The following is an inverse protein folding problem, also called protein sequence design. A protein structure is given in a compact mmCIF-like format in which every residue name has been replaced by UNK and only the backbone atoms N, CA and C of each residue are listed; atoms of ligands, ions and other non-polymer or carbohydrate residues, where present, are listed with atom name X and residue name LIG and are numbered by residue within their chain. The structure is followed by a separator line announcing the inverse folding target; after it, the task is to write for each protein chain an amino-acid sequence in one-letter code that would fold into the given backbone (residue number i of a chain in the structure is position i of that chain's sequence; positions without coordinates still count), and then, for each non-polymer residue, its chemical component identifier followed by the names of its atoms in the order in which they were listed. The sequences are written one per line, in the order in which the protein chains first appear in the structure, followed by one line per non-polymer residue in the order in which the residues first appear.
data_IF_823330353966
#
_entry.id   IF_823330353966
#
_cell.length_a   1.000
_cell.length_b   1.000
_cell.length_c   1.000
_cell.angle_alpha   90.00
_cell.angle_beta   90.00
_cell.angle_gamma   90.00
#
_symmetry.space_group_name_H-M   'P 1'
#
loop_
_entity.id
_entity.type
_entity.pdbx_description
1 polymer ?
#
# COMPACT_ATOMS: atom_id res chain seq x y z
N UNK A 1 -61.64 28.66 -37.83
CA UNK A 1 -60.10 28.74 -38.20
C UNK A 1 -59.44 29.10 -37.12
N UNK A 2 -58.69 28.48 -36.12
CA UNK A 2 -58.02 27.97 -35.16
C UNK A 2 -56.52 29.13 -35.18
N UNK A 3 -56.39 30.25 -34.41
CA UNK A 3 -55.23 30.71 -34.31
C UNK A 3 -54.78 30.46 -33.03
N UNK A 4 -54.13 30.15 -32.33
CA UNK A 4 -53.17 30.03 -30.63
C UNK A 4 -51.82 30.17 -31.14
N UNK A 5 -51.96 31.70 -31.03
CA UNK A 5 -50.35 32.08 -30.35
C UNK A 5 -50.07 32.10 -28.53
N UNK A 6 -49.58 31.30 -28.19
CA UNK A 6 -49.11 31.02 -27.03
C UNK A 6 -48.64 31.84 -26.31
N UNK A 7 -48.59 32.58 -25.20
CA UNK A 7 -48.42 33.85 -24.22
C UNK A 7 -47.99 32.90 -22.67
N UNK A 8 -46.87 32.09 -22.25
CA UNK A 8 -46.86 31.62 -20.87
C UNK A 8 -46.03 32.65 -20.31
N UNK A 9 -47.02 33.21 -19.10
CA UNK A 9 -47.17 34.36 -17.92
C UNK A 9 -45.89 33.21 -17.20
N UNK A 10 -44.54 33.63 -16.88
CA UNK A 10 -43.97 33.19 -15.84
C UNK A 10 -44.41 34.25 -14.75
N UNK A 11 -45.06 33.66 -13.89
CA UNK A 11 -44.96 34.36 -12.21
C UNK A 11 -43.77 34.18 -11.51
N UNK A 12 -42.92 35.12 -11.38
CA UNK A 12 -42.06 35.22 -10.35
C UNK A 12 -42.30 35.40 -8.72
N UNK A 13 -42.74 34.59 -8.43
CA UNK A 13 -42.68 34.77 -6.72
C UNK A 13 -41.61 34.98 -6.07
N UNK A 14 -41.20 36.33 -5.30
CA UNK A 14 -40.11 36.01 -4.64
C UNK A 14 -40.20 35.98 -3.34
N UNK A 15 -40.45 34.97 -2.71
CA UNK A 15 -40.25 35.04 -0.95
C UNK A 15 -38.56 35.12 -0.88
N UNK A 16 -38.77 36.07 0.21
CA UNK A 16 -37.29 36.33 0.70
C UNK A 16 -37.16 35.92 2.38
N UNK A 17 -36.22 34.69 2.24
CA UNK A 17 -36.02 33.65 3.17
C UNK A 17 -34.33 33.25 2.90
N UNK A 18 -33.24 33.97 3.83
CA UNK A 18 -32.04 33.76 3.78
C UNK A 18 -31.19 32.37 3.84
N UNK A 19 -31.83 31.58 3.12
CA UNK A 19 -30.76 29.94 2.46
C UNK A 19 -30.00 30.56 1.61
N UNK A 20 -29.00 30.61 1.40
CA UNK A 20 -28.14 30.22 0.65
C UNK A 20 -28.29 29.38 -0.12
N UNK A 21 -28.71 28.83 -1.16
CA UNK A 21 -28.19 27.48 -2.23
C UNK A 21 -27.01 26.91 -2.02
N UNK A 22 -26.95 25.81 -1.03
CA UNK A 22 -25.33 25.10 -0.79
C UNK A 22 -25.15 25.32 -2.93
N UNK A 23 -24.19 25.94 -2.70
CA UNK A 23 -22.79 25.51 -3.88
C UNK A 23 -22.36 24.89 -4.27
N UNK A 24 -22.20 23.57 -4.64
CA UNK A 24 -21.63 22.19 -4.74
C UNK A 24 -20.88 22.72 -5.33
N UNK A 25 -19.14 22.51 -4.34
CA UNK A 25 -17.47 22.94 -4.38
C UNK A 25 -18.04 21.61 -5.97
N UNK A 26 -17.30 22.68 -7.25
CA UNK A 26 -16.84 22.09 -8.57
C UNK A 26 -15.02 21.63 -7.74
N UNK A 27 -14.96 20.01 -8.38
CA UNK A 27 -13.41 19.80 -8.33
C UNK A 27 -13.88 18.19 -8.32
N UNK A 28 -12.83 17.40 -8.75
CA UNK A 28 -12.76 15.69 -8.40
C UNK A 28 -12.92 15.68 -6.62
N UNK A 29 -13.32 14.80 -6.14
CA UNK A 29 -13.93 14.39 -5.27
C UNK A 29 -15.30 14.15 -5.06
N UNK A 30 -16.04 14.20 -3.75
CA UNK A 30 -17.18 14.24 -3.10
C UNK A 30 -18.25 15.51 -3.65
N UNK A 31 -17.81 16.42 -3.80
CA UNK A 31 -18.18 17.72 -4.33
C UNK A 31 -19.18 18.40 -3.24
N UNK A 32 -18.64 17.72 -2.23
CA UNK A 32 -18.64 18.61 -0.60
C UNK A 32 -17.70 18.24 0.06
N UNK A 33 -17.94 18.79 1.52
CA UNK A 33 -17.24 19.13 2.59
C UNK A 33 -15.85 19.60 2.69
N UNK A 34 -15.10 19.21 3.03
CA UNK A 34 -13.70 19.40 3.59
C UNK A 34 -13.02 19.83 2.11
N UNK A 35 -12.34 21.15 1.61
CA UNK A 35 -11.94 21.35 0.47
C UNK A 35 -10.36 21.41 0.68
N UNK A 36 -9.30 20.61 -0.12
CA UNK A 36 -8.02 19.78 0.04
C UNK A 36 -7.23 20.80 -0.56
N UNK A 37 -7.59 22.31 -1.47
CA UNK A 37 -6.49 23.13 -1.48
C UNK A 37 -7.30 23.97 -0.33
N UNK A 38 -8.21 24.81 0.20
CA UNK A 38 -8.31 25.07 1.35
C UNK A 38 -7.98 24.84 2.63
N UNK A 39 -7.64 23.47 2.81
CA UNK A 39 -7.20 22.91 4.42
C UNK A 39 -5.58 23.37 3.78
N UNK A 40 -5.47 23.38 2.69
CA UNK A 40 -3.55 23.39 2.79
C UNK A 40 -3.20 24.99 2.84
N UNK A 41 -4.42 25.52 2.03
CA UNK A 41 -3.84 27.48 2.32
C UNK A 41 -4.20 27.65 3.95
N UNK A 42 -4.96 27.02 4.77
CA UNK A 42 -5.47 27.08 5.93
C UNK A 42 -4.31 26.36 6.81
N UNK A 43 -3.09 25.42 6.34
CA UNK A 43 -2.23 24.93 7.19
C UNK A 43 -1.15 25.76 6.85
N UNK A 44 -0.93 26.36 5.85
CA UNK A 44 0.20 27.80 5.30
C UNK A 44 -0.24 28.90 6.31
N UNK A 45 -1.58 29.26 6.78
CA UNK A 45 -1.65 30.20 7.57
C UNK A 45 -1.87 30.02 8.84
N UNK A 46 -0.97 28.49 9.20
CA UNK A 46 -0.43 28.19 10.67
C UNK A 46 -2.01 27.32 11.28
N UNK A 47 -2.92 27.05 10.62
CA UNK A 47 -4.07 26.51 11.07
C UNK A 47 -3.57 24.79 11.57
N UNK A 48 -3.82 24.31 12.73
CA UNK A 48 -3.80 23.04 13.18
C UNK A 48 -4.81 22.00 12.46
N UNK A 49 -4.89 20.55 11.93
CA UNK A 49 -5.63 19.46 11.61
C UNK A 49 -7.09 20.31 11.65
N UNK A 50 -7.04 20.11 13.58
CA UNK A 50 -8.06 19.96 14.40
C UNK A 50 -9.14 21.57 13.98
N UNK A 51 -8.27 22.92 13.69
CA UNK A 51 -8.61 24.12 13.49
C UNK A 51 -9.27 23.89 12.20
N UNK A 52 -8.74 23.40 11.22
CA UNK A 52 -9.29 22.65 9.60
C UNK A 52 -10.69 22.13 9.40
N UNK A 53 -10.27 21.15 10.27
CA UNK A 53 -11.82 20.06 10.33
C UNK A 53 -12.64 20.84 11.06
N UNK A 54 -12.70 22.11 12.18
CA UNK A 54 -13.76 22.40 12.51
C UNK A 54 -14.05 23.63 11.71
N UNK A 55 -13.33 24.27 10.87
CA UNK A 55 -13.79 25.14 10.28
C UNK A 55 -14.49 24.36 9.04
N UNK A 56 -14.29 23.26 8.65
CA UNK A 56 -15.22 22.58 6.97
C UNK A 56 -16.25 21.38 7.69
N UNK A 57 -16.24 21.10 9.20
CA UNK A 57 -17.13 20.49 9.43
C UNK A 57 -17.89 21.30 10.96
N UNK A 58 -18.21 22.36 11.21
CA UNK A 58 -18.90 23.00 12.59
C UNK A 58 -19.87 22.02 13.30
N UNK A 59 -19.50 22.02 14.03
CA UNK A 59 -20.68 21.22 15.84
C UNK A 59 -19.73 19.73 15.27
N UNK A 60 -18.95 19.09 14.43
CA UNK A 60 -18.34 18.09 14.58
C UNK A 60 -17.32 17.70 15.38
N UNK A 61 -17.43 16.75 16.18
CA UNK A 61 -16.59 16.24 17.69
C UNK A 61 -15.02 15.40 16.99
N UNK A 62 -13.79 15.58 18.02
CA UNK A 62 -13.06 14.59 17.51
C UNK A 62 -13.33 13.90 18.38
N UNK A 63 -13.44 12.47 17.95
CA UNK A 63 -13.33 11.02 18.45
C UNK A 63 -11.68 10.41 18.76
N UNK A 64 -11.95 9.22 19.38
CA UNK A 64 -10.96 8.56 19.32
C UNK A 64 -11.75 6.81 19.09
N UNK A 65 -11.14 5.63 18.12
CA UNK A 65 -11.73 5.17 18.09
C UNK A 65 -10.11 3.16 18.60
N UNK A 66 -10.72 2.02 18.69
CA UNK A 66 -9.99 1.18 18.90
C UNK A 66 -9.67 1.21 17.67
N UNK A 67 -8.26 -0.26 17.44
CA UNK A 67 -7.66 -0.91 16.15
C UNK A 67 -8.82 -1.24 15.18
N UNK A 68 -8.88 -0.75 14.23
CA UNK A 68 -10.29 -1.76 13.35
C UNK A 68 -9.73 -2.15 11.54
N UNK A 69 -10.50 -2.70 11.22
CA UNK A 69 -10.09 -2.67 9.85
C UNK A 69 -11.39 -2.19 8.77
N UNK A 70 -10.94 -1.69 7.35
CA UNK A 70 -12.43 -1.96 6.20
C UNK A 70 -11.66 -2.49 5.62
N UNK A 71 -12.80 -3.31 4.98
CA UNK A 71 -13.12 -3.95 4.04
C UNK A 71 -13.51 -3.23 2.79
N UNK A 72 -12.40 -3.32 1.60
CA UNK A 72 -12.79 -2.32 0.32
C UNK A 72 -12.37 -3.35 -0.71
N UNK A 73 -14.27 -2.97 -1.92
CA UNK A 73 -14.14 -3.58 -3.05
C UNK A 73 -13.28 -3.43 -4.23
N UNK A 74 -12.32 -4.21 -4.60
CA UNK A 74 -11.31 -3.80 -5.61
C UNK A 74 -12.13 -3.97 -7.09
N UNK A 75 -12.89 -3.03 -7.75
CA UNK A 75 -13.21 -3.05 -8.58
C UNK A 75 -12.86 -4.06 -10.13
N UNK A 76 -11.77 -2.91 -9.92
CA UNK A 76 -10.73 -3.82 -11.27
C UNK A 76 -10.45 -5.10 -11.33
N UNK A 77 -10.85 -5.98 -10.07
CA UNK A 77 -10.58 -7.24 -9.87
C UNK A 77 -11.70 -8.04 -9.64
N UNK A 78 -12.84 -7.69 -10.38
CA UNK A 78 -14.49 -8.33 -10.21
C UNK A 78 -14.51 -8.90 -11.33
N UNK A 79 -15.52 -9.95 -11.23
CA UNK A 79 -16.00 -10.83 -11.91
C UNK A 79 -15.17 -12.21 -12.46
N UNK A 80 -14.00 -11.76 -12.27
CA UNK A 80 -13.10 -12.73 -12.19
C UNK A 80 -12.51 -13.83 -10.77
N UNK A 81 -11.36 -14.77 -11.30
CA UNK A 81 -11.10 -15.75 -9.84
C UNK A 81 -9.77 -14.71 -9.43
N UNK A 82 -9.86 -14.64 -7.81
CA UNK A 82 -8.83 -13.73 -7.22
C UNK A 82 -7.31 -14.78 -7.11
N UNK A 83 -6.45 -14.15 -7.79
CA UNK A 83 -5.01 -14.90 -8.01
C UNK A 83 -4.38 -13.78 -7.61
N UNK A 84 -3.77 -14.82 -6.43
CA UNK A 84 -2.85 -13.87 -5.18
C UNK A 84 -1.95 -14.59 -5.42
N UNK A 85 -0.68 -13.45 -5.02
CA UNK A 85 0.93 -14.40 -4.35
C UNK A 85 1.51 -13.24 -3.75
N UNK A 86 2.80 -13.40 -2.86
CA UNK A 86 3.58 -12.75 -1.90
C UNK A 86 4.97 -13.18 -1.95
N UNK A 87 5.61 -12.15 -2.26
CA UNK A 87 7.41 -12.38 -1.67
C UNK A 87 7.49 -13.16 -0.86
N UNK A 88 7.25 -13.46 0.24
CA UNK A 88 7.28 -13.69 1.50
C UNK A 88 5.93 -15.00 1.42
N UNK A 89 5.18 -15.23 0.68
CA UNK A 89 4.58 -16.06 0.47
C UNK A 89 2.96 -15.66 1.27
N UNK A 90 1.82 -16.74 1.28
CA UNK A 90 0.77 -16.76 1.76
C UNK A 90 0.65 -17.39 2.76
N UNK A 91 -1.21 -17.45 3.01
CA UNK A 91 -1.61 -18.17 4.16
C UNK A 91 -3.36 -18.20 3.15
N UNK A 92 -3.72 -19.82 2.77
CA UNK A 92 -4.92 -20.07 2.02
C UNK A 92 -5.54 -20.98 2.76
N UNK A 93 -7.07 -21.06 2.94
CA UNK A 93 -7.68 -22.56 3.21
C UNK A 93 -6.65 -23.20 4.16
N UNK A 94 -5.80 -22.92 5.53
CA UNK A 94 -5.31 -23.23 6.60
C UNK A 94 -3.97 -23.95 6.20
N UNK A 95 -3.33 -23.58 4.80
CA UNK A 95 -2.29 -23.58 3.75
C UNK A 95 -1.21 -22.72 3.77
N UNK A 96 -0.23 -22.94 4.02
CA UNK A 96 1.48 -22.51 3.63
C UNK A 96 1.46 -22.48 1.69
N UNK A 97 1.27 -21.12 1.01
CA UNK A 97 1.46 -20.88 -0.17
C UNK A 97 3.07 -20.18 0.14
N UNK A 98 4.06 -21.19 -0.65
CA UNK A 98 5.46 -20.75 -0.51
C UNK A 98 6.01 -19.58 -1.46
N UNK A 99 6.47 -18.59 -1.44
CA UNK A 99 7.36 -17.65 -2.65
C UNK A 99 7.56 -18.13 -3.76
N UNK A 100 7.52 -17.84 -4.96
CA UNK A 100 7.02 -18.24 -6.23
C UNK A 100 5.76 -19.27 -6.48
N UNK A 101 4.81 -19.26 -5.53
CA UNK A 101 3.54 -20.16 -6.02
C UNK A 101 2.49 -18.83 -5.73
N UNK A 102 1.09 -19.05 -6.33
CA UNK A 102 0.13 -18.20 -6.41
C UNK A 102 -1.29 -19.38 -5.81
N UNK A 103 -2.31 -18.04 -5.28
CA UNK A 103 -3.48 -19.37 -5.23
C UNK A 103 -4.07 -18.54 -5.94
N UNK A 104 -5.08 -19.34 -6.74
CA UNK A 104 -6.49 -19.12 -6.87
C UNK A 104 -8.22 -19.15 -6.40
N UNK A 105 -8.93 -18.36 -5.56
CA UNK A 105 -9.73 -18.20 -4.95
C UNK A 105 -11.04 -17.90 -5.76
N UNK A 106 -11.87 -18.61 -6.22
CA UNK A 106 -13.40 -18.55 -6.81
C UNK A 106 -14.34 -18.67 -5.75
N UNK A 107 -15.01 -17.70 -5.52
CA UNK A 107 -16.12 -18.00 -4.64
C UNK A 107 -16.95 -18.80 -4.77
N UNK A 108 -17.61 -19.35 -3.55
CA UNK A 108 -18.69 -20.32 -3.73
C UNK A 108 -20.35 -19.80 -3.36
N UNK A 109 -21.14 -20.41 -3.37
CA UNK A 109 -22.55 -19.89 -2.89
C UNK A 109 -22.91 -20.08 -1.52
N UNK A 110 -22.71 -20.73 -0.50
CA UNK A 110 -21.93 -21.14 0.52
C UNK A 110 -21.27 -20.62 1.64
N UNK A 111 -20.50 -19.31 0.54
CA UNK A 111 -19.65 -17.96 1.46
C UNK A 111 -18.41 -18.79 1.57
N UNK A 112 -18.08 -19.56 0.90
CA UNK A 112 -16.65 -19.96 0.60
C UNK A 112 -15.59 -19.83 -0.68
N UNK A 113 -14.99 -20.25 -0.47
CA UNK A 113 -14.03 -20.32 -1.87
C UNK A 113 -13.41 -21.56 -2.15
N UNK A 114 -13.69 -22.18 -3.73
CA UNK A 114 -12.72 -23.32 -4.27
C UNK A 114 -11.14 -22.49 -4.59
N UNK A 115 -10.50 -23.76 -4.46
CA UNK A 115 -8.72 -22.74 -3.95
C UNK A 115 -8.20 -23.74 -4.66
N UNK A 116 -7.33 -23.26 -6.24
CA UNK A 116 -5.64 -23.81 -6.90
C UNK A 116 -4.78 -23.16 -6.09
N UNK A 117 -3.58 -23.66 -6.06
CA UNK A 117 -2.34 -23.50 -6.06
C UNK A 117 -1.90 -23.71 -7.29
N UNK A 118 -1.00 -23.06 -7.37
CA UNK A 118 -0.16 -23.21 -8.91
C UNK A 118 1.24 -22.26 -8.75
N UNK A 119 2.32 -23.09 -9.54
CA UNK A 119 3.63 -22.84 -9.63
C UNK A 119 3.87 -21.41 -10.34
N UNK A 120 3.56 -20.39 -9.44
CA UNK A 120 3.35 -19.01 -10.00
C UNK A 120 2.00 -18.78 -10.62
N UNK A 121 1.61 -17.55 -11.18
CA UNK A 121 0.37 -16.86 -11.54
C UNK A 121 -0.35 -18.53 -12.65
N UNK A 122 0.34 -18.37 -14.10
CA UNK A 122 0.03 -19.08 -14.42
C UNK A 122 0.60 -20.67 -14.92
N UNK A 123 1.20 -21.08 -13.85
CA UNK A 123 2.23 -22.30 -13.67
C UNK A 123 0.93 -23.53 -13.34
N UNK A 124 1.73 -24.73 -13.13
CA UNK A 124 1.15 -25.96 -13.43
C UNK A 124 0.31 -26.17 -11.79
N UNK A 125 -0.76 -26.78 -11.67
CA UNK A 125 -1.50 -27.08 -10.66
C UNK A 125 -0.48 -28.12 -9.69
N UNK A 126 -0.37 -26.93 -8.27
CA UNK A 126 0.26 -27.64 -7.53
C UNK A 126 -0.49 -28.97 -6.54
N UNK A 127 -1.77 -27.64 -6.45
CA UNK A 127 -2.79 -28.48 -4.98
C UNK A 127 -4.50 -28.04 -5.25
N UNK A 128 -5.23 -28.19 -5.28
CA UNK A 128 -6.93 -27.74 -5.17
C UNK A 128 -7.61 -28.51 -4.09
N UNK A 129 -8.49 -27.30 -3.59
CA UNK A 129 -9.41 -27.80 -2.62
C UNK A 129 -10.41 -26.75 -2.41
N UNK A 130 -11.38 -26.88 -1.18
CA UNK A 130 -12.40 -26.06 -0.72
C UNK A 130 -12.25 -25.30 0.61
N UNK A 131 -12.47 -24.20 0.90
CA UNK A 131 -12.36 -23.67 2.36
C UNK A 131 -13.74 -23.09 2.46
N UNK A 132 -14.32 -22.90 3.89
CA UNK A 132 -14.97 -21.71 4.23
C UNK A 132 -14.56 -20.58 4.77
N UNK A 133 -13.51 -20.26 4.57
CA UNK A 133 -12.79 -19.41 4.57
C UNK A 133 -12.30 -18.60 3.63
N UNK A 134 -12.95 -17.77 3.13
CA UNK A 134 -12.53 -17.65 1.16
C UNK A 134 -11.38 -16.14 0.95
N UNK A 135 -10.50 -16.47 2.35
CA UNK A 135 -9.52 -15.25 2.06
C UNK A 135 -8.08 -15.80 1.98
N UNK A 136 -7.32 -14.96 1.69
CA UNK A 136 -5.51 -15.25 1.11
C UNK A 136 -5.15 -14.18 2.26
N UNK A 137 -4.12 -14.72 3.41
CA UNK A 137 -3.52 -14.12 4.32
C UNK A 137 -2.24 -13.91 4.34
N UNK A 138 -1.23 -12.71 4.89
CA UNK A 138 0.06 -12.78 4.74
C UNK A 138 0.41 -13.84 5.58
N UNK A 139 1.90 -13.67 6.04
CA UNK A 139 2.40 -15.34 6.55
C UNK A 139 2.30 -14.74 8.11
N UNK A 140 2.61 -13.28 8.10
CA UNK A 140 2.35 -13.06 9.38
C UNK A 140 1.28 -11.84 9.52
N UNK A 141 0.27 -12.49 10.43
CA UNK A 141 -1.20 -11.32 11.21
C UNK A 141 -0.39 -9.79 11.64
N UNK A 142 -0.66 -8.92 11.04
CA UNK A 142 0.06 -7.59 11.52
C UNK A 142 -0.42 -6.45 10.81
N UNK A 143 -0.25 -4.96 11.14
CA UNK A 143 -0.21 -4.05 10.80
C UNK A 143 1.87 -3.30 10.45
N UNK A 144 1.66 -2.37 9.42
CA UNK A 144 2.79 -1.77 9.13
C UNK A 144 3.47 -2.71 8.53
N UNK A 145 3.16 -3.54 7.84
CA UNK A 145 4.06 -4.73 7.02
C UNK A 145 5.34 -4.41 6.40
N UNK A 146 6.21 -5.60 6.21
CA UNK A 146 7.13 -4.86 5.44
C UNK A 146 6.48 -5.46 3.85
N UNK A 147 7.17 -5.02 2.93
CA UNK A 147 6.53 -4.62 1.44
C UNK A 147 6.51 -6.41 0.18
N UNK A 148 7.73 -7.19 1.19
CA UNK A 148 7.60 -8.18 0.63
C UNK A 148 6.42 -9.37 1.25
N UNK A 149 5.86 -8.83 2.72
CA UNK A 149 4.64 -9.76 2.92
C UNK A 149 3.28 -9.28 2.45
N UNK A 150 3.38 -7.97 1.44
CA UNK A 150 2.22 -7.55 0.59
C UNK A 150 1.84 -9.14 -0.50
N UNK A 151 0.63 -8.51 0.10
CA UNK A 151 -0.31 -9.17 -1.20
C UNK A 151 -0.64 -8.80 -2.54
N UNK A 152 -0.13 -9.35 -3.70
CA UNK A 152 -0.29 -9.21 -5.28
C UNK A 152 -0.86 -9.89 -5.69
N UNK A 153 -2.40 -9.44 -6.45
CA UNK A 153 -2.77 -9.68 -7.75
C UNK A 153 -2.22 -10.21 -8.69
N UNK A 154 -2.24 -11.16 -9.30
CA UNK A 154 -1.57 -11.58 -10.95
C UNK A 154 -1.93 -10.70 -11.65
N UNK A 155 -0.75 -9.88 -12.22
CA UNK A 155 -1.03 -8.32 -12.92
C UNK A 155 -1.85 -7.49 -12.86
N UNK A 156 -2.41 -7.42 -11.44
CA UNK A 156 -2.79 -6.55 -10.88
C UNK A 156 -1.96 -5.86 -9.90
N UNK A 157 -2.89 -4.92 -8.36
CA UNK A 157 -2.56 -4.19 -7.87
C UNK A 157 -1.50 -5.25 -6.81
N UNK A 158 -1.07 -4.16 -5.90
CA UNK A 158 -0.35 -4.71 -3.99
C UNK A 158 -1.23 -4.05 -3.07
N UNK A 159 -1.48 -5.23 -2.17
CA UNK A 159 -1.91 -4.57 -1.09
C UNK A 159 -1.68 -5.08 0.30
N UNK A 160 -2.17 -4.39 1.21
CA UNK A 160 -1.70 -4.58 2.62
C UNK A 160 -3.05 -5.43 3.26
N UNK A 161 -2.77 -6.14 4.79
CA UNK A 161 -4.20 -6.86 4.94
C UNK A 161 -4.04 -7.73 4.18
N UNK A 162 -5.68 -8.54 4.21
CA UNK A 162 -6.06 -9.43 3.73
C UNK A 162 -6.63 -9.31 2.07
N UNK A 163 -6.68 -10.52 1.63
CA UNK A 163 -7.48 -10.71 -0.37
C UNK A 163 -8.42 -11.65 -0.25
N UNK A 164 -9.65 -11.47 -0.57
CA UNK A 164 -10.32 -12.30 -0.51
C UNK A 164 -11.45 -12.05 -1.49
N UNK A 165 -12.62 -13.36 -1.56
CA UNK A 165 -13.45 -13.33 -2.63
C UNK A 165 -14.82 -13.76 -2.25
N UNK A 166 -15.85 -12.35 -2.15
CA UNK A 166 -17.58 -12.63 -2.27
C UNK A 166 -18.08 -12.97 -3.86
N UNK A 167 -19.59 -13.44 -3.02
CA UNK A 167 -20.28 -13.72 -4.16
C UNK A 167 -21.89 -12.65 -4.05
N UNK A 168 -21.75 -11.92 -5.28
CA UNK A 168 -23.11 -11.24 -5.06
C UNK A 168 -23.75 -11.36 -6.17
N UNK A 169 -25.05 -11.72 -6.33
CA UNK A 169 -25.88 -12.37 -7.45
C UNK A 169 -25.41 -12.86 -8.32
N UNK A 170 -24.32 -13.94 -8.17
CA UNK A 170 -23.58 -14.88 -8.76
C UNK A 170 -22.79 -13.73 -9.54
N UNK A 171 -22.06 -13.35 -9.18
CA UNK A 171 -21.09 -12.33 -9.80
C UNK A 171 -19.83 -12.60 -8.50
N UNK A 172 -18.76 -12.59 -9.08
CA UNK A 172 -17.59 -13.04 -7.84
C UNK A 172 -17.02 -11.32 -8.08
N UNK A 173 -16.66 -11.06 -6.76
CA UNK A 173 -16.45 -9.82 -6.09
C UNK A 173 -14.98 -10.04 -5.69
N UNK A 174 -13.77 -8.86 -5.06
CA UNK A 174 -12.65 -8.69 -4.73
C UNK A 174 -12.76 -8.07 -3.47
N UNK A 175 -12.19 -8.37 -2.49
CA UNK A 175 -11.99 -7.57 -1.71
C UNK A 175 -10.99 -7.61 -0.51
N UNK A 176 -10.61 -6.15 -0.40
CA UNK A 176 -9.40 -6.00 0.54
C UNK A 176 -9.53 -5.59 1.85
N UNK A 177 -9.39 -6.68 2.93
CA UNK A 177 -9.82 -6.32 4.63
C UNK A 177 -8.39 -6.26 4.94
N UNK A 178 -7.88 -4.75 5.09
CA UNK A 178 -7.03 -4.08 5.79
C UNK A 178 -6.77 -3.16 7.08
N UNK A 179 -6.04 -2.62 7.85
CA UNK A 179 -6.06 -1.89 8.77
C UNK A 179 -6.36 -0.77 8.48
N UNK A 180 -7.16 0.19 9.26
CA UNK A 180 -7.30 1.29 8.33
C UNK A 180 -6.94 2.40 8.53
N UNK A 181 -5.41 2.20 9.29
CA UNK A 181 -4.24 3.46 9.02
C UNK A 181 -3.13 2.88 8.06
N UNK A 182 -3.43 1.55 7.56
CA UNK A 182 -2.30 1.02 6.63
C UNK A 182 -3.49 0.97 5.44
N UNK A 183 -4.64 1.34 5.12
CA UNK A 183 -5.47 1.44 3.72
C UNK A 183 -5.02 3.22 3.85
N UNK A 184 -5.47 3.78 4.68
CA UNK A 184 -4.75 5.51 4.73
C UNK A 184 -3.81 5.84 3.96
N UNK A 185 -2.20 4.93 4.25
CA UNK A 185 -0.88 4.81 3.70
C UNK A 185 -1.40 5.05 1.90
N UNK A 186 -2.21 4.30 1.35
CA UNK A 186 -2.65 5.12 -0.14
C UNK A 186 -3.60 5.45 -0.18
N UNK A 187 -4.62 5.80 0.61
CA UNK A 187 -5.84 6.69 0.45
C UNK A 187 -5.13 8.30 0.23
N UNK A 188 -4.85 8.65 1.37
CA UNK A 188 -3.96 10.05 1.85
C UNK A 188 -3.45 10.58 0.53
N UNK A 189 -2.16 9.86 0.07
CA UNK A 189 -1.66 10.16 -1.03
C UNK A 189 -1.96 10.59 -2.16
N UNK A 190 -2.96 9.69 -2.39
CA UNK A 190 -4.03 9.02 -3.71
C UNK A 190 -4.94 10.41 -3.59
N UNK A 191 -5.73 10.65 -2.72
CA UNK A 191 -6.35 12.22 -3.05
C UNK A 191 -5.84 13.28 -2.60
N UNK A 192 -4.77 13.62 -1.63
CA UNK A 192 -3.96 14.77 -1.37
C UNK A 192 -2.57 14.25 -1.71
N UNK A 193 -1.75 15.93 -2.23
CA UNK A 193 -0.53 16.06 -2.57
C UNK A 193 0.51 15.56 -1.53
N UNK A 194 1.06 14.25 -1.42
CA UNK A 194 1.88 14.58 -0.01
C UNK A 194 3.19 15.62 0.11
N UNK A 195 4.20 15.78 -1.26
CA UNK A 195 4.75 16.88 -1.20
C UNK A 195 4.19 17.97 -0.59
N UNK A 196 2.82 18.45 -0.33
CA UNK A 196 2.91 19.52 0.44
C UNK A 196 3.08 19.61 1.96
N UNK A 197 3.47 18.45 2.50
CA UNK A 197 4.18 18.88 3.76
C UNK A 197 5.31 19.35 3.76
N UNK A 198 5.92 19.66 2.61
CA UNK A 198 7.18 19.79 2.65
C UNK A 198 7.04 21.63 2.44
N UNK A 199 5.98 21.94 1.56
CA UNK A 199 5.54 23.17 1.69
C UNK A 199 4.84 24.13 2.79
N UNK A 200 4.71 23.23 3.62
CA UNK A 200 4.16 23.35 5.37
C UNK A 200 2.53 23.04 5.00
N UNK A 201 2.09 22.71 4.41
CA UNK A 201 0.98 21.81 4.28
C UNK A 201 0.70 20.60 5.02
N UNK A 202 1.52 20.12 6.40
CA UNK A 202 2.01 18.78 6.84
C UNK A 202 -0.20 18.74 7.89
N UNK A 203 -0.55 19.97 8.02
CA UNK A 203 -1.46 19.52 9.12
C UNK A 203 -2.72 19.43 8.16
N UNK A 204 -2.74 20.03 6.91
CA UNK A 204 -3.52 19.69 5.69
C UNK A 204 -3.69 18.26 5.68
N UNK A 205 -2.49 17.25 5.73
CA UNK A 205 -2.50 16.03 5.32
C UNK A 205 -3.29 15.45 6.53
N UNK A 206 -2.77 16.04 8.18
CA UNK A 206 -3.10 15.37 9.16
C UNK A 206 -5.12 15.27 9.37
N UNK A 207 -5.71 16.72 8.62
CA UNK A 207 -6.85 17.09 8.63
C UNK A 207 -7.26 16.02 7.36
N UNK A 208 -7.01 15.62 6.24
CA UNK A 208 -7.11 14.46 5.44
C UNK A 208 -7.03 13.29 5.77
N UNK A 209 -6.31 12.88 6.57
CA UNK A 209 -6.32 11.38 7.34
C UNK A 209 -6.80 11.21 7.89
N UNK A 210 -7.63 12.41 9.21
CA UNK A 210 -8.96 11.91 10.29
C UNK A 210 -10.33 11.94 8.95
N UNK A 211 -10.11 13.04 8.48
CA UNK A 211 -11.01 12.64 7.20
C UNK A 211 -11.52 11.71 6.41
N UNK A 212 -11.03 10.94 5.91
CA UNK A 212 -10.73 9.49 4.75
C UNK A 212 -10.74 8.73 6.12
N UNK A 213 -10.60 8.69 7.29
CA UNK A 213 -10.52 7.31 8.11
C UNK A 213 -12.21 7.45 8.62
N UNK A 214 -12.47 9.02 8.63
CA UNK A 214 -14.21 8.67 9.21
C UNK A 214 -15.21 8.68 8.16
N UNK A 215 -14.53 8.86 7.22
CA UNK A 215 -15.61 8.44 5.82
C UNK A 215 -15.67 6.84 5.49
N UNK A 216 -14.52 6.15 5.44
CA UNK A 216 -14.42 4.93 5.49
C UNK A 216 -15.09 4.25 6.42
N UNK A 217 -14.97 4.39 7.36
CA UNK A 217 -15.48 3.70 8.72
C UNK A 217 -17.06 3.89 8.75
N UNK A 218 -17.72 5.18 8.54
CA UNK A 218 -18.24 5.32 8.65
C UNK A 218 -19.70 4.56 7.32
N UNK A 219 -19.39 4.38 5.95
CA UNK A 219 -19.48 3.89 5.27
C UNK A 219 -19.86 1.99 5.48
N UNK A 220 -20.81 2.42 4.62
CA UNK A 220 -21.09 0.48 4.56
C UNK A 220 -22.14 0.13 3.21
N UNK A 221 -21.49 0.36 1.91
CA UNK A 221 -22.14 0.29 0.92
C UNK A 221 -22.32 -1.36 0.41
N UNK A 222 -21.59 -2.10 0.85
CA UNK A 222 -21.77 -3.58 0.27
C UNK A 222 -22.42 -4.08 1.59
N UNK A 223 -22.96 -5.52 1.50
CA UNK A 223 -22.61 -6.15 2.15
C UNK A 223 -21.67 -7.17 2.83
N UNK A 224 -20.41 -7.15 1.75
CA UNK A 224 -19.23 -7.71 2.21
C UNK A 224 -18.00 -6.64 2.28
N UNK A 225 -18.68 -5.56 1.97
CA UNK A 225 -17.05 -4.53 2.41
C UNK A 225 -18.05 -3.12 2.51
N UNK A 226 -17.31 -2.48 3.36
CA UNK A 226 -17.50 -0.70 3.65
C UNK A 226 -17.83 -0.03 2.54
N UNK A 227 -16.41 -0.39 1.69
CA UNK A 227 -16.41 1.00 0.71
C UNK A 227 -15.72 0.06 -0.93
N UNK A 228 -15.06 1.09 -1.57
CA UNK A 228 -14.87 0.58 -3.04
C UNK A 228 -13.52 1.57 -3.46
N UNK A 229 -12.28 1.12 -3.88
CA UNK A 229 -11.34 1.59 -4.37
C UNK A 229 -11.94 2.67 -5.57
N UNK A 230 -12.32 3.21 -6.27
CA UNK A 230 -12.33 4.14 -6.84
C UNK A 230 -13.62 5.67 -6.49
N UNK A 231 -13.42 6.50 -7.23
CA UNK A 231 -13.63 7.81 -7.09
C UNK A 231 -14.88 8.04 -6.60
N UNK A 232 -16.15 7.50 -6.75
CA UNK A 232 -17.13 6.98 -5.93
C UNK A 232 -17.41 7.05 -4.56
N UNK A 233 -16.01 6.78 -4.06
CA UNK A 233 -16.00 6.20 -2.68
C UNK A 233 -14.54 6.80 -2.46
N UNK A 234 -13.42 6.57 -2.01
CA UNK A 234 -12.00 7.18 -2.39
C UNK A 234 -11.43 6.35 -3.31
N UNK A 235 -9.97 7.32 -3.77
CA UNK A 235 -9.28 6.31 -4.76
C UNK A 235 -8.46 5.80 -3.23
N UNK A 236 -8.27 4.32 -3.66
CA UNK A 236 -7.64 3.65 -3.26
C UNK A 236 -6.55 2.43 -4.21
N UNK A 237 -5.35 2.72 -4.31
CA UNK A 237 -5.14 1.88 -5.59
C UNK A 237 -3.40 0.94 -4.52
N UNK A 238 -3.73 0.40 -3.57
CA UNK A 238 -3.19 -0.18 -2.99
C UNK A 238 -1.58 0.05 -2.13
N UNK A 239 -1.26 -0.31 -2.30
CA UNK A 239 0.16 0.74 -1.77
C UNK A 239 1.29 0.96 -2.95
N UNK A 240 0.88 1.62 -3.93
CA UNK A 240 1.27 1.72 -5.21
C UNK A 240 2.14 3.28 -4.98
N UNK A 241 0.81 3.84 -4.35
CA UNK A 241 1.01 5.49 -4.00
C UNK A 241 1.65 6.07 -2.80
N UNK A 242 1.68 4.69 -1.75
CA UNK A 242 2.75 5.15 -0.67
C UNK A 242 3.24 6.41 -0.43
N UNK A 243 3.67 7.44 0.80
CA UNK A 243 4.59 8.36 0.49
C UNK A 243 4.78 8.31 1.83
N UNK A 244 6.14 8.67 2.55
CA UNK A 244 6.64 8.79 3.68
C UNK A 244 6.18 10.11 4.59
N UNK A 245 5.77 10.93 4.13
CA UNK A 245 5.08 11.90 4.28
C UNK A 245 4.11 11.82 4.69
N UNK A 246 2.94 11.38 3.66
CA UNK A 246 1.42 11.25 4.41
C UNK A 246 1.57 10.03 5.45
N UNK A 247 2.26 9.35 5.18
CA UNK A 247 2.40 8.46 6.41
C UNK A 247 2.64 8.85 7.51
N UNK A 248 3.39 9.39 7.79
CA UNK A 248 3.68 10.16 8.97
C UNK A 248 2.45 11.08 9.11
N UNK A 249 1.64 11.82 8.60
CA UNK A 249 0.25 12.16 8.77
C UNK A 249 -0.76 11.23 9.26
N UNK A 250 -0.69 9.95 8.75
CA UNK A 250 -2.00 8.78 9.50
C UNK A 250 -1.20 8.80 10.78
N UNK A 251 -0.34 8.56 11.02
CA UNK A 251 0.48 7.88 11.85
C UNK A 251 0.11 8.51 13.02
N UNK A 252 0.55 9.85 12.92
CA UNK A 252 0.06 10.86 13.75
C UNK A 252 -1.45 11.51 13.79
N UNK A 253 -1.95 10.76 13.26
CA UNK A 253 -3.80 10.90 13.65
C UNK A 253 -4.21 9.51 13.87
N UNK A 254 -3.43 8.81 14.26
CA UNK A 254 -4.00 7.25 14.48
C UNK A 254 -5.37 7.29 15.32
N UNK A 255 -5.97 6.35 14.71
CA UNK A 255 -7.39 6.52 15.60
C UNK A 255 -8.29 7.46 15.52
N UNK A 256 -7.83 8.62 15.04
CA UNK A 256 -8.63 10.04 15.60
C UNK A 256 -9.46 9.91 13.72
N UNK A 257 -10.80 10.19 14.51
CA UNK A 257 -12.18 10.35 13.90
C UNK A 257 -13.34 11.51 14.04
N UNK A 258 -13.63 12.28 13.43
CA UNK A 258 -14.91 12.72 13.66
C UNK A 258 -16.75 12.52 13.86
N UNK A 259 -17.00 12.90 14.98
CA UNK A 259 -18.37 12.49 15.18
C UNK A 259 -19.18 13.69 15.33
N UNK A 260 -20.42 12.84 15.17
CA UNK A 260 -21.93 13.84 15.46
C UNK A 260 -23.17 12.83 15.99
N UNK A 261 -23.24 13.22 17.25
CA UNK A 261 -23.97 12.57 18.19
C UNK A 261 -23.44 11.37 18.83
N UNK A 262 -22.22 11.16 18.69
CA UNK A 262 -21.64 10.18 19.28
C UNK A 262 -20.89 9.15 17.90
N UNK A 263 -21.97 9.05 16.66
CA UNK A 263 -21.68 8.61 15.54
C UNK A 263 -20.36 9.13 15.02
N UNK A 264 -19.62 7.83 14.00
CA UNK A 264 -18.60 8.44 13.40
C UNK A 264 -19.22 9.27 11.79
N UNK A 265 -18.78 10.14 11.86
CA UNK A 265 -19.39 11.23 10.30
C UNK A 265 -18.91 10.76 9.31
N UNK A 266 -19.94 10.47 8.25
CA UNK A 266 -19.16 10.63 6.77
C UNK A 266 -18.60 11.71 6.30
N UNK A 267 -17.37 12.12 6.81
CA UNK A 267 -16.45 13.11 6.26
C UNK A 267 -16.20 13.52 4.32
N UNK A 268 -17.01 13.57 3.76
CA UNK A 268 -17.06 13.35 2.92
C UNK A 268 -16.16 15.04 2.32
N UNK A 269 -15.00 15.18 1.20
CA UNK A 269 -14.46 16.02 0.58
C UNK A 269 -14.36 16.32 -0.11
N UNK A 270 -13.10 17.67 -1.28
CA UNK A 270 -13.01 17.46 -2.25
C UNK A 270 -12.36 18.08 -2.86
N UNK A 271 -11.33 18.44 -4.26
CA UNK A 271 -10.14 19.70 -4.64
C UNK A 271 -10.55 21.09 -4.01
N UNK A 272 -11.55 21.45 -4.68
CA UNK A 272 -12.48 22.71 -4.24
C UNK A 272 -10.97 23.85 -4.56
N UNK A 273 -10.89 24.43 -5.61
CA UNK A 273 -9.93 25.15 -5.26
C UNK A 273 -10.17 26.82 -5.00
N UNK A 274 -10.90 27.02 -4.96
CA UNK A 274 -11.51 28.46 -4.24
C UNK A 274 -11.86 28.18 -2.71
N UNK A 275 -11.11 26.73 -2.29
CA UNK A 275 -10.63 27.32 -0.72
C UNK A 275 -12.31 26.53 -0.36
N UNK A 276 -13.41 26.63 -0.97
CA UNK A 276 -14.32 25.79 -0.28
C UNK A 276 -15.55 26.06 0.44
N UNK A 277 -16.60 26.27 1.20
CA UNK A 277 -17.02 26.54 2.26
C UNK A 277 -17.46 25.42 3.30
N UNK A 278 -17.53 25.90 4.75
CA UNK A 278 -17.96 24.67 5.89
C UNK A 278 -18.97 24.09 5.33
N UNK A 279 -19.84 23.02 5.74
CA UNK A 279 -21.08 22.25 5.49
C UNK A 279 -21.57 22.25 6.51
N UNK A 280 -23.16 22.23 6.50
CA UNK A 280 -23.88 21.49 7.16
C UNK A 280 -23.46 20.04 7.62
N UNK A 281 -23.69 19.81 8.89
CA UNK A 281 -22.81 18.76 9.03
C UNK A 281 -23.97 17.60 9.63
N UNK A 282 -25.24 18.66 9.58
CA UNK A 282 -26.83 17.68 9.66
C UNK A 282 -27.39 17.08 8.21
N UNK A 283 -26.66 17.27 6.95
CA UNK A 283 -26.83 16.72 5.64
C UNK A 283 -25.76 15.46 5.28
N UNK A 284 -24.94 15.84 6.42
CA UNK A 284 -24.08 14.42 6.56
C UNK A 284 -24.51 13.35 6.94
N UNK A 285 -24.40 11.96 6.76
CA UNK A 285 -24.66 10.57 7.08
C UNK A 285 -23.78 9.99 8.29
N UNK A 286 -24.27 9.72 8.73
CA UNK A 286 -23.40 9.07 10.17
C UNK A 286 -23.15 7.33 10.40
N UNK A 287 -22.44 6.91 10.83
CA UNK A 287 -22.04 5.66 10.52
C UNK A 287 -22.70 4.96 11.83
N UNK A 288 -21.46 3.79 12.55
CA UNK A 288 -21.49 3.27 13.73
C UNK A 288 -21.09 4.39 14.85
N UNK A 289 -21.17 3.63 15.85
CA UNK A 289 -20.55 4.94 16.92
C UNK A 289 -19.07 3.92 17.24
N UNK A 290 -18.38 4.78 17.72
CA UNK A 290 -16.71 3.94 18.04
C UNK A 290 -16.68 2.11 18.91
N UNK A 291 -18.04 2.06 19.53
CA UNK A 291 -18.22 1.02 20.66
C UNK A 291 -18.60 0.23 19.51
N UNK A 292 -19.49 0.58 18.53
CA UNK A 292 -19.94 -0.52 17.63
C UNK A 292 -18.75 -0.97 16.45
N UNK A 293 -18.19 -0.38 16.36
CA UNK A 293 -16.46 -1.02 14.79
C UNK A 293 -16.31 -2.23 15.79
N UNK A 294 -15.73 -3.01 15.00
CA UNK A 294 -15.39 -4.42 14.62
C UNK A 294 -14.28 -4.52 15.57
N UNK A 295 -13.54 -4.94 16.26
CA UNK A 295 -12.07 -5.03 16.28
C UNK A 295 -11.60 -5.81 15.24
N UNK A 296 -10.07 -5.24 14.82
CA UNK A 296 -9.19 -6.11 14.07
C UNK A 296 -9.46 -7.22 14.13
N UNK A 297 -9.44 -8.13 12.79
CA UNK A 297 -9.85 -9.29 13.33
C UNK A 297 -8.13 -9.91 13.71
N UNK A 298 -8.97 -10.58 15.04
CA UNK A 298 -7.51 -11.05 15.48
C UNK A 298 -6.81 -12.09 14.85
N UNK A 299 -5.63 -12.17 14.44
CA UNK A 299 -4.86 -13.26 13.80
C UNK A 299 -5.43 -14.32 14.07
N UNK A 300 -5.89 -15.64 13.08
CA UNK A 300 -5.90 -16.88 13.62
C UNK A 300 -5.44 -17.33 14.74
N UNK A 301 -5.83 -18.18 16.03
CA UNK A 301 -4.69 -18.32 16.33
C UNK A 301 -3.67 -19.04 16.03
N UNK A 302 -2.34 -19.32 16.98
CA UNK A 302 -1.47 -19.65 16.45
C UNK A 302 -1.33 -21.04 16.65
N UNK A 303 -2.44 -21.67 16.31
CA UNK A 303 -2.15 -23.39 16.27
C UNK A 303 -1.82 -23.61 15.46
N UNK A 304 -0.47 -24.44 15.11
CA UNK A 304 0.44 -24.61 14.29
C UNK A 304 -0.64 -24.85 13.02
N UNK A 305 -0.60 -23.62 12.27
CA UNK A 305 -1.04 -23.89 10.93
C UNK A 305 -0.29 -25.49 10.42
N UNK A 306 -1.18 -26.55 9.71
CA UNK A 306 -0.46 -27.20 10.02
C UNK A 306 0.93 -27.64 8.66
N UNK A 307 2.03 -27.84 9.16
CA UNK A 307 3.40 -27.42 8.45
C UNK A 307 3.28 -27.92 6.87
N UNK A 308 2.21 -28.73 6.62
CA UNK A 308 1.84 -28.68 4.90
C UNK A 308 1.75 -27.38 4.31
N UNK A 309 3.03 -27.08 4.23
CA UNK A 309 3.77 -26.43 2.86
C UNK A 309 3.02 -26.95 1.49
N UNK A 310 2.49 -26.02 0.86
CA UNK A 310 1.86 -26.70 -0.65
C UNK A 310 2.69 -27.04 -1.42
N UNK A 311 3.43 -28.04 -1.05
CA UNK A 311 4.68 -28.25 -1.95
C UNK A 311 4.35 -29.47 -3.24
N UNK A 312 4.65 -28.37 -3.87
CA UNK A 312 4.86 -28.73 -5.91
C UNK A 312 6.53 -28.86 -5.56
N UNK A 313 7.07 -29.83 -6.58
CA UNK A 313 8.37 -29.56 -6.73
C UNK A 313 8.99 -28.17 -7.22
N UNK A 314 9.60 -27.92 -5.88
CA UNK A 314 10.83 -26.62 -6.06
C UNK A 314 11.77 -27.32 -7.28
N UNK A 315 12.48 -26.33 -7.61
CA UNK A 315 13.97 -26.77 -8.11
C UNK A 315 14.76 -27.44 -7.54
N UNK A 316 14.72 -27.56 -5.71
CA UNK A 316 15.48 -28.05 -4.82
C UNK A 316 14.69 -29.28 -4.97
N UNK A 317 13.52 -29.63 -5.14
CA UNK A 317 12.46 -30.89 -4.80
C UNK A 317 12.88 -31.85 -6.15
N UNK A 318 13.51 -30.94 -7.64
CA UNK A 318 13.65 -31.83 -8.74
C UNK A 318 15.01 -32.13 -8.34
N UNK A 319 15.88 -31.42 -8.35
CA UNK A 319 17.33 -31.87 -7.98
C UNK A 319 17.51 -32.70 -6.49
N UNK A 320 16.86 -32.29 -5.92
CA UNK A 320 17.06 -33.55 -4.86
C UNK A 320 16.32 -35.01 -4.88
N UNK A 321 15.47 -34.77 -6.38
CA UNK A 321 14.84 -36.18 -6.41
C UNK A 321 16.06 -36.91 -7.75
N UNK A 322 16.88 -35.82 -8.16
CA UNK A 322 17.80 -36.24 -9.29
C UNK A 322 19.13 -36.99 -8.68
N UNK A 323 19.05 -36.34 -7.25
CA UNK A 323 20.35 -36.62 -6.91
C UNK A 323 19.94 -38.25 -5.45
N UNK A 324 18.91 -38.64 -6.12
CA UNK A 324 18.43 -40.17 -5.37
C UNK A 324 17.01 -39.79 -3.87
N UNK A 325 16.97 -38.46 -3.83
CA UNK A 325 15.84 -38.45 -2.14
C UNK A 325 17.06 -39.09 -1.15
N UNK A 326 15.84 -39.37 -0.19
CA UNK A 326 16.33 -39.39 1.34
C UNK A 326 17.29 -40.84 1.04
N UNK A 327 17.33 -41.65 0.08
CA UNK A 327 18.35 -42.92 -0.53
C UNK A 327 19.45 -42.25 -0.65
N UNK A 328 19.62 -40.82 -1.22
CA UNK A 328 20.21 -40.38 -1.89
C UNK A 328 21.76 -40.15 -1.10
N UNK A 329 22.97 -39.54 -1.74
CA UNK A 329 24.18 -39.15 -0.89
C UNK A 329 23.49 -37.78 0.23
N UNK A 330 22.64 -37.25 0.16
CA UNK A 330 22.19 -35.81 0.88
C UNK A 330 21.49 -36.24 2.06
N UNK A 331 21.11 -37.37 1.89
CA UNK A 331 20.42 -38.32 3.22
C UNK A 331 18.60 -37.10 3.23
N UNK A 332 18.36 -37.22 4.81
CA UNK A 332 16.86 -36.36 4.54
C UNK A 332 17.10 -35.35 4.96
N UNK A 333 15.71 -33.93 4.33
CA UNK A 333 15.81 -33.10 4.39
C UNK A 333 15.70 -32.44 5.49
N UNK A 334 16.64 -31.19 6.08
CA UNK A 334 16.43 -30.91 7.79
C UNK A 334 15.47 -29.43 7.28
N UNK A 335 14.65 -29.43 7.39
CA UNK A 335 13.41 -28.56 7.92
C UNK A 335 13.14 -27.89 6.31
N UNK A 336 12.47 -26.55 6.36
CA UNK A 336 12.09 -26.23 5.45
C UNK A 336 12.63 -25.53 4.18
N UNK A 337 12.36 -25.30 2.93
CA UNK A 337 13.57 -24.63 2.21
C UNK A 337 12.92 -23.12 2.23
N UNK A 338 14.24 -22.30 2.48
CA UNK A 338 14.32 -21.01 3.70
C UNK A 338 15.08 -20.16 2.30
N UNK A 339 14.84 -19.00 2.48
CA UNK A 339 15.89 -17.79 1.40
C UNK A 339 17.21 -17.95 2.25
N UNK A 340 17.76 -17.66 1.33
CA UNK A 340 19.46 -17.38 1.59
C UNK A 340 19.52 -15.66 1.58
N UNK A 341 20.40 -15.49 2.72
CA UNK A 341 20.48 -13.93 3.12
C UNK A 341 20.62 -13.03 1.90
N UNK A 342 20.24 -11.84 2.19
CA UNK A 342 19.96 -11.06 0.37
C UNK A 342 19.02 -11.55 -0.42
N UNK A 343 18.02 -12.76 -0.03
CA UNK A 343 17.01 -12.71 -0.67
C UNK A 343 17.22 -13.13 -2.28
N UNK A 344 18.46 -13.14 -2.79
CA UNK A 344 18.65 -13.80 -4.00
C UNK A 344 18.85 -15.30 -4.43
N UNK A 345 17.32 -16.52 -3.61
CA UNK A 345 17.26 -17.02 -4.08
C UNK A 345 16.94 -18.20 -2.75
N UNK A 346 17.24 -19.20 -2.73
CA UNK A 346 16.81 -19.78 -1.99
C UNK A 346 17.54 -21.60 -1.68
N UNK A 347 17.49 -21.84 -0.44
CA UNK A 347 18.04 -23.18 -0.38
C UNK A 347 17.77 -24.38 1.00
N UNK A 348 17.98 -25.39 0.57
CA UNK A 348 17.52 -26.28 1.81
C UNK A 348 18.66 -27.21 2.11
N UNK A 349 18.48 -27.49 3.44
CA UNK A 349 19.50 -28.53 4.16
C UNK A 349 19.23 -29.75 4.65
N UNK A 350 20.28 -30.92 4.14
CA UNK A 350 19.94 -32.37 4.79
C UNK A 350 21.06 -32.35 5.15
N UNK A 351 20.77 -34.00 5.79
CA UNK A 351 21.79 -34.27 6.74
C UNK A 351 23.03 -34.67 6.17
N UNK A 352 23.25 -34.43 5.05
CA UNK A 352 24.87 -34.37 4.38
C UNK A 352 25.14 -33.31 3.42
N UNK A 353 24.01 -32.50 3.19
CA UNK A 353 24.66 -31.58 2.37
C UNK A 353 23.28 -30.24 2.69
N UNK A 354 22.93 -29.48 1.24
CA UNK A 354 22.81 -28.27 1.07
C UNK A 354 22.39 -28.16 -0.64
N UNK A 355 21.27 -27.80 -0.86
CA UNK A 355 20.75 -27.27 -2.17
C UNK A 355 20.29 -25.61 -2.42
N UNK A 356 21.47 -25.06 -3.18
CA UNK A 356 21.36 -24.01 -3.19
C UNK A 356 20.18 -23.37 -4.49
N UNK A 357 19.17 -23.04 -4.32
CA UNK A 357 18.82 -22.29 -5.95
C UNK A 357 19.08 -21.10 -6.30
N UNK A 358 19.67 -20.64 -7.05
CA UNK A 358 19.51 -18.92 -7.33
C UNK A 358 18.62 -19.04 -9.09
N UNK A 359 18.33 -17.80 -9.06
CA UNK A 359 17.59 -17.33 -10.69
C UNK A 359 18.54 -17.71 -11.90
N UNK A 360 20.03 -17.48 -11.14
CA UNK A 360 21.20 -17.57 -12.60
C UNK A 360 21.68 -18.58 -12.46
N UNK A 361 22.13 -19.76 -10.73
CA UNK A 361 22.39 -20.77 -11.37
C UNK A 361 21.70 -21.62 -11.31
N UNK A 362 20.46 -21.80 -11.03
CA UNK A 362 19.77 -22.63 -10.81
C UNK A 362 19.82 -23.54 -9.53
N UNK A 363 19.35 -24.63 -9.29
CA UNK A 363 19.82 -25.53 -7.66
C UNK A 363 21.33 -26.21 -8.09
N UNK A 364 21.74 -26.17 -7.17
CA UNK A 364 22.77 -26.40 -6.94
C UNK A 364 23.36 -27.13 -5.83
N UNK A 365 23.52 -28.67 -5.67
CA UNK A 365 24.32 -29.91 -4.66
C UNK A 365 25.55 -28.94 -4.18
N UNK A 366 25.70 -28.53 -2.63
CA UNK A 366 26.78 -28.56 -1.88
C UNK A 366 27.13 -29.97 -0.66
N UNK A 367 27.41 -30.58 -1.28
CA UNK A 367 27.39 -32.11 -0.06
C UNK A 367 29.01 -32.28 0.56
N UNK A 368 28.42 -32.07 1.66
CA UNK A 368 29.47 -32.04 3.20
C UNK A 368 30.70 -33.21 2.98
N UNK A 369 30.44 -34.27 1.89
CA UNK A 369 31.40 -35.72 1.92
C UNK A 369 32.34 -34.88 0.98
N UNK A 370 31.67 -34.53 -0.22
CA UNK A 370 33.01 -33.41 -1.23
C UNK A 370 33.16 -32.46 -0.93
N UNK A 371 32.71 -31.67 0.42
CA UNK A 371 33.53 -30.42 0.65
C UNK A 371 34.48 -30.70 1.73
N UNK A 372 34.85 -32.29 2.10
CA UNK A 372 35.70 -32.70 3.36
C UNK A 372 36.62 -33.40 2.37
N UNK A 373 36.17 -33.79 1.34
CA UNK A 373 38.02 -34.14 0.32
C UNK A 373 38.61 -33.17 -0.31
N UNK A 374 37.93 -31.43 -0.51
CA UNK A 374 38.41 -30.72 -0.96
C UNK A 374 39.21 -29.79 -0.17
N UNK A 375 38.78 -29.81 1.22
CA UNK A 375 39.97 -29.21 2.21
C UNK A 375 40.25 -29.75 3.62
N UNK A 376 40.27 -30.52 3.73
CA UNK A 376 40.97 -31.55 4.97
C UNK A 376 41.50 -30.90 6.04
N UNK A 377 41.95 -29.72 6.08
CA UNK A 377 42.33 -28.92 7.05
C UNK A 377 41.46 -28.00 8.03
N UNK A 378 40.27 -28.44 7.87
CA UNK A 378 39.14 -28.36 8.73
C UNK A 378 39.19 -29.05 10.31
N UNK A 379 40.13 -29.77 9.97
CA UNK A 379 39.95 -30.81 11.48
C UNK A 379 40.93 -30.64 12.24
N UNK A 380 41.94 -29.52 11.77
CA UNK A 380 43.24 -29.10 13.24
C UNK A 380 42.76 -27.99 13.37
N UNK A 381 42.64 -27.25 13.95
CA UNK A 381 42.65 -25.79 14.75
C UNK A 381 41.86 -25.42 15.66
N UNK A 382 41.68 -26.69 16.67
CA UNK A 382 40.96 -25.73 18.28
C UNK A 382 41.89 -26.02 19.30
N UNK A 383 42.78 -25.42 19.46
CA UNK A 383 43.43 -25.27 20.56
C UNK A 383 43.21 -24.45 21.70
N UNK A 384 41.98 -24.33 22.26
CA UNK A 384 41.37 -23.98 23.34
C UNK A 384 42.69 -24.21 24.97
N UNK A 385 43.51 -23.71 25.37
CA UNK A 385 43.73 -24.35 26.53
C UNK A 385 43.04 -24.04 27.85
N UNK A 386 42.40 -25.05 28.56
CA UNK A 386 41.92 -25.35 30.03
C UNK A 386 42.94 -24.70 30.95
N UNK A 387 42.01 -23.56 31.41
CA UNK A 387 42.21 -23.13 33.14
C UNK A 387 41.63 -23.25 33.95
N UNK A 388 41.72 -23.96 34.94
CA UNK A 388 40.69 -24.07 36.28
C UNK A 388 40.67 -22.95 37.36
N UNK A 389 39.65 -22.40 38.53
CA UNK A 389 40.27 -21.92 39.22
C UNK A 389 39.84 -20.21 39.78
N UNK A 390 38.49 -20.16 40.28
CA UNK A 390 38.40 -19.01 41.54
C UNK A 390 37.97 -17.75 40.44
N UNK A 391 36.82 -17.42 40.89
CA UNK A 391 36.38 -15.66 40.92
C UNK A 391 36.60 -15.10 42.39
N UNK A 392 36.99 -14.08 42.35
CA UNK A 392 35.82 -13.11 42.36
C UNK A 392 36.74 -11.35 41.76
N UNK A 393 35.96 -10.30 42.07
CA UNK A 393 35.33 -9.73 41.56
C UNK A 393 34.80 -8.24 40.65
N UNK A 394 34.10 -7.93 40.91
CA UNK A 394 33.79 -6.87 39.87
C UNK A 394 34.75 -5.77 40.08
N UNK A 395 35.17 -5.02 38.56
CA UNK A 395 34.81 -3.71 38.56
C UNK A 395 34.62 -3.21 36.97
N UNK A 396 34.84 -1.82 36.98
CA UNK A 396 33.83 -0.72 35.87
C UNK A 396 33.93 -1.04 34.36
N UNK A 397 33.62 -0.27 33.05
CA UNK A 397 33.97 -0.77 32.23
C UNK A 397 35.33 0.14 32.05
N UNK A 398 36.51 0.02 30.75
CA UNK A 398 37.23 0.82 30.06
C UNK A 398 36.89 1.30 28.51
N UNK A 399 36.43 2.47 28.78
CA UNK A 399 36.79 3.66 27.43
C UNK A 399 37.47 2.99 26.18
N UNK A 400 37.32 3.28 25.22
CA UNK A 400 38.03 3.92 24.13
C UNK A 400 39.49 3.62 23.89
N UNK A 401 39.68 3.18 22.89
CA UNK A 401 41.03 3.54 21.75
C UNK A 401 41.45 2.81 20.38
N UNK A 402 41.42 3.89 19.84
CA UNK A 402 41.45 3.57 18.23
C UNK A 402 42.80 2.92 17.84
N UNK A 403 42.78 2.29 16.57
CA UNK A 403 43.97 1.98 15.38
C UNK A 403 43.25 0.67 14.63
N UNK A 404 43.98 0.88 13.56
CA UNK A 404 43.53 1.49 11.99
C UNK A 404 43.25 1.01 10.80
N UNK A 405 42.55 1.59 9.85
CA UNK A 405 42.25 0.95 8.66
C UNK A 405 43.03 1.48 7.74
N UNK A 406 43.45 0.27 6.82
CA UNK A 406 44.29 0.04 5.77
C UNK A 406 43.90 0.57 4.15
N UNK A 407 44.65 1.70 3.79
CA UNK A 407 44.89 2.94 2.83
C UNK A 407 44.33 1.94 1.20
N UNK A 408 43.41 2.36 0.76
CA UNK A 408 43.67 1.73 -1.17
C UNK A 408 44.73 1.84 -1.84
N UNK A 409 44.63 0.50 -2.37
CA UNK A 409 45.97 0.42 -3.50
C UNK A 409 45.30 1.51 -4.84
N UNK A 410 46.55 2.32 -5.11
CA UNK A 410 46.31 2.69 -6.91
C UNK A 410 46.67 1.85 -7.72
N UNK A 411 46.30 1.77 -8.67
CA UNK A 411 46.95 0.58 -10.02
C UNK A 411 47.29 2.00 -11.10
N UNK A 412 48.23 1.12 -11.62
CA UNK A 412 49.25 2.57 -12.88
C UNK A 412 48.02 2.51 -14.41
N UNK A 413 48.06 3.88 -14.81
CA UNK A 413 47.86 4.07 -16.03
C UNK A 413 48.66 3.61 -17.21
N UNK A 414 47.77 2.42 -18.12
CA UNK A 414 47.93 2.39 -19.03
C UNK A 414 47.15 2.21 -20.32
N UNK A 415 47.39 3.09 -21.32
CA UNK A 415 47.09 3.70 -22.16
C UNK A 415 46.28 2.51 -23.39
N UNK A 416 45.24 2.44 -23.66
CA UNK A 416 44.76 1.36 -25.13
C UNK A 416 44.13 2.40 -25.90
N UNK A 417 44.87 2.14 -26.89
CA UNK A 417 44.12 2.90 -28.17
C UNK A 417 43.25 2.18 -29.19
N UNK A 418 41.60 2.91 -29.05
CA UNK A 418 40.98 2.28 -29.94
C UNK A 418 41.50 2.50 -31.56
N UNK A 419 40.80 1.01 -31.91
CA UNK A 419 40.53 0.79 -33.34
C UNK A 419 39.77 1.87 -34.55
N UNK A 420 40.04 2.40 -34.98
CA UNK A 420 39.52 3.23 -36.18
C UNK A 420 39.23 1.97 -37.30
N UNK A 421 37.68 1.58 -37.66
CA UNK A 421 37.69 0.95 -39.01
C UNK A 421 36.39 1.55 -39.27
N UNK A 422 36.01 2.23 -40.49
CA UNK A 422 35.08 2.57 -40.97
C UNK A 422 34.02 1.45 -41.88
N UNK A 423 32.81 1.16 -41.74
CA UNK A 423 32.17 0.83 -42.85
C UNK A 423 30.71 1.34 -42.75
N UNK A 424 29.95 1.46 -43.40
CA UNK A 424 28.03 2.05 -43.68
C UNK A 424 27.03 1.88 -43.05
N UNK A 425 26.73 2.47 -42.20
CA UNK A 425 25.44 1.55 -41.63
C UNK A 425 24.31 1.97 -42.59
N UNK A 426 23.30 1.47 -42.91
CA UNK A 426 22.04 1.96 -43.98
C UNK A 426 21.13 3.18 -42.94
N UNK A 427 20.44 3.45 -43.96
CA UNK A 427 19.34 4.66 -42.91
C UNK A 427 18.00 3.71 -42.78
N UNK A 428 17.93 4.04 -41.57
CA UNK A 428 16.05 3.34 -41.11
C UNK A 428 15.16 4.78 -41.02
N UNK A 429 14.42 4.68 -41.39
CA UNK A 429 13.39 6.25 -41.75
C UNK A 429 12.93 6.46 -40.50
N UNK A 430 13.00 7.55 -39.59
CA UNK A 430 12.48 7.90 -38.65
C UNK A 430 11.05 8.13 -39.17
N UNK A 431 9.63 7.45 -38.32
CA UNK A 431 8.72 7.82 -38.54
C UNK A 431 8.25 9.16 -38.55
N UNK A 432 7.23 9.79 -39.08
CA UNK A 432 6.99 11.46 -38.46
C UNK A 432 5.89 11.34 -37.36
N UNK A 433 5.86 12.06 -36.34
CA UNK A 433 4.95 12.57 -35.46
C UNK A 433 3.09 12.47 -35.91
N UNK A 434 2.24 12.20 -35.20
CA UNK A 434 1.20 12.51 -35.99
C UNK A 434 0.25 13.67 -36.21
N UNK A 435 -0.54 14.33 -36.97
CA UNK A 435 -0.73 15.96 -37.37
C UNK A 435 -1.78 15.88 -36.30
N UNK A 436 -1.61 17.59 -35.25
CA UNK A 436 -2.45 18.15 -34.77
C UNK A 436 -3.49 18.32 -35.45
N UNK A 437 -4.84 17.99 -34.87
CA UNK A 437 -5.84 18.72 -35.30
C UNK A 437 -5.97 19.86 -35.47
N UNK A 438 -6.68 20.53 -36.28
CA UNK A 438 -7.45 21.72 -36.46
C UNK A 438 -8.71 22.37 -35.82
N UNK A 439 -8.86 22.88 -34.94
CA UNK A 439 -10.15 23.17 -34.26
C UNK A 439 -10.80 24.46 -35.24
N UNK A 440 -11.51 24.19 -35.89
CA UNK A 440 -12.12 25.23 -36.27
C UNK A 440 -13.08 26.49 -35.35
N UNK A 441 -12.59 27.85 -36.14
CA UNK A 441 -12.52 29.23 -35.21
C UNK A 441 -13.83 29.49 -34.33
N UNK A 442 -13.52 29.92 -33.19
CA UNK A 442 -14.61 30.74 -32.55
C UNK A 442 -13.69 31.99 -31.77
N UNK A 443 -13.82 33.31 -32.18
CA UNK A 443 -13.14 34.69 -31.69
C UNK A 443 -12.51 34.85 -30.31
N UNK A 444 -11.43 35.01 -30.39
CA UNK A 444 -10.66 35.35 -29.18
C UNK A 444 -11.46 36.56 -28.38
N UNK A 445 -12.03 36.53 -27.02
CA UNK A 445 -12.18 38.12 -26.49
C UNK A 445 -11.42 37.87 -25.88
N UNK A 446 -10.55 39.41 -25.71
CA UNK A 446 -9.18 39.97 -25.24
C UNK A 446 -9.86 40.12 -23.88
N UNK A 447 -8.94 39.24 -22.78
CA UNK A 447 -9.14 39.19 -21.23
C UNK A 447 -8.02 40.36 -21.25
N UNK A 448 -8.32 42.04 -20.67
CA UNK A 448 -7.44 42.95 -20.44
C UNK A 448 -7.38 42.45 -18.79
N UNK A 449 -6.17 42.00 -18.12
CA UNK A 449 -6.15 41.83 -16.54
C UNK A 449 -5.19 42.87 -16.67
N UNK A 450 -5.53 43.81 -15.38
CA UNK A 450 -5.27 45.30 -14.89
C UNK A 450 -3.99 44.71 -14.19
N UNK A 451 -3.19 45.42 -14.28
CA UNK A 451 -1.85 45.46 -13.45
C UNK A 451 -1.90 45.54 -11.94
N UNK A 452 -1.25 45.51 -10.86
CA UNK A 452 -1.49 45.65 -9.51
C UNK A 452 -1.31 46.84 -9.03
N UNK A 453 -1.56 47.80 -8.59
CA UNK A 453 -1.32 49.05 -8.15
C UNK A 453 0.40 48.58 -6.78
N UNK A 454 1.16 49.46 -7.48
CA UNK A 454 2.22 49.43 -6.42
C UNK A 454 2.10 50.71 -5.27
N UNK A 455 2.46 50.55 -4.32
CA UNK A 455 2.87 51.25 -3.01
C UNK A 455 2.15 50.99 -1.61
N UNK A 456 2.76 50.21 -1.00
CA UNK A 456 2.28 50.54 0.21
C UNK A 456 3.10 50.92 1.30
N UNK A 457 3.35 52.01 1.79
CA UNK A 457 4.44 52.73 2.79
C UNK A 457 4.51 51.55 4.00
N UNK A 458 6.08 51.40 4.36
CA UNK A 458 5.87 50.94 5.60
C UNK A 458 5.65 51.57 6.81
N UNK A 459 5.25 50.50 8.14
CA UNK A 459 4.70 51.31 9.34
C UNK A 459 6.17 51.59 9.72
N UNK A 460 5.24 53.27 10.34
CA UNK A 460 6.50 53.89 11.59
C UNK A 460 6.92 53.16 12.92
N UNK A 461 8.03 53.24 13.27
CA UNK A 461 8.44 52.83 14.74
C UNK A 461 7.99 53.65 15.48
N UNK A 462 7.45 53.23 16.43
CA UNK A 462 7.01 53.86 17.47
C UNK A 462 7.85 55.36 18.31
N UNK A 463 7.72 56.59 18.53
CA UNK A 463 8.51 57.32 19.05
C UNK A 463 8.42 57.50 20.84
N UNK A 464 9.73 57.01 21.56
CA UNK A 464 9.84 57.05 23.04
C UNK A 464 10.16 58.53 23.12
N UNK A 465 9.56 58.78 24.03
CA UNK A 465 9.72 60.30 24.79
C UNK A 465 9.99 59.55 26.50
#
# INVERSE_FOLDING_TARGET
MLTLTGGTVVLTATWPDGSAPYRPLAGIGHGRGMSQVGAFDQALAGAAAEDILAHYYPGAVLGTIAPTTVGVRLTADDNETLDVFSDAGLTVADRRVVPGQAAHLTPMPDGGAAVVITAGCDGDVIWQGATADPWAYPVVPGTDRPAAEHLKVCGGGTYRGALGVALENGEARTVNQVDVDDYLMGVVPAEMQANWADQGGAEALRAQAIAARSYALAEQRYPYAQTCDITDCQVYPGTEKEDPRAAEAVRATSGRVLLRDGRILRTEYSAAPGGGQPIDIGTLEVGPSPDELAPAPAPPPRDDYGQQAVRGNSVIDVEYAETGGAAGPLGAARGPESLLPGRIGTYRMFDNGVIIATPVLGARVVDFATLLQVAPEVQEGGHFPRSGGTAPPNTAPPNTASTPTPRPTVLPDQAVQLPQHAGPVPDVDAEPPPPSAEADGVPAAASEYPEPPVGIPAPAGPAGG
#
